data_IF_244338029814
#
_entry.id   IF_244338029814
#
_cell.length_a   1.000
_cell.length_b   1.000
_cell.length_c   1.000
_cell.angle_alpha   90.00
_cell.angle_beta   90.00
_cell.angle_gamma   90.00
#
_symmetry.space_group_name_H-M   'P 1'
#
loop_
_entity.id
_entity.type
_entity.pdbx_description
1 polymer ?
#
# COMPACT_ATOMS: atom_id res chain seq x y z
N UNK A 1 -9.66 7.61 23.72
CA UNK A 1 -10.86 7.01 22.78
C UNK A 1 -11.11 5.69 23.71
N UNK A 2 -11.91 4.82 24.19
CA UNK A 2 -11.81 4.12 24.52
C UNK A 2 -11.69 2.52 23.48
N UNK A 3 -11.66 1.14 24.04
CA UNK A 3 -11.56 0.06 23.12
C UNK A 3 -12.95 0.11 22.60
N UNK A 4 -14.21 0.58 23.08
CA UNK A 4 -15.48 0.36 22.35
C UNK A 4 -15.55 1.66 21.74
N UNK A 5 -15.26 2.70 21.94
CA UNK A 5 -15.12 3.66 20.60
C UNK A 5 -14.37 3.36 19.49
N UNK A 6 -13.68 2.82 19.87
CA UNK A 6 -12.41 2.68 18.81
C UNK A 6 -13.23 1.47 17.77
N UNK A 7 -13.71 0.42 18.55
CA UNK A 7 -14.67 -0.70 17.72
C UNK A 7 -16.17 -0.13 16.49
N UNK A 8 -16.40 0.62 17.52
CA UNK A 8 -17.83 1.35 16.80
C UNK A 8 -16.88 2.32 15.65
N UNK A 9 -15.70 3.22 15.65
CA UNK A 9 -15.56 3.41 14.72
C UNK A 9 -14.72 2.68 13.42
N UNK A 10 -14.25 1.71 13.94
CA UNK A 10 -13.73 0.28 12.88
C UNK A 10 -15.56 -0.53 11.83
N UNK A 11 -16.65 -0.57 12.88
CA UNK A 11 -17.57 -0.93 12.42
C UNK A 11 -18.25 -0.10 11.02
N UNK A 12 -18.17 1.16 11.71
CA UNK A 12 -18.50 2.16 11.06
C UNK A 12 -17.95 2.81 9.59
N UNK A 13 -16.40 2.36 9.72
CA UNK A 13 -15.71 2.91 8.42
C UNK A 13 -16.17 1.54 7.47
N UNK A 14 -16.48 -0.07 7.90
CA UNK A 14 -16.24 -1.05 7.18
C UNK A 14 -17.68 -0.89 6.35
N UNK A 15 -18.95 -0.58 7.07
CA UNK A 15 -20.06 -0.35 6.67
C UNK A 15 -19.81 0.62 5.75
N UNK A 16 -19.19 1.93 5.69
CA UNK A 16 -18.94 2.98 4.94
C UNK A 16 -18.49 2.22 3.52
N UNK A 17 -17.21 1.66 3.87
CA UNK A 17 -16.55 1.10 2.88
C UNK A 17 -16.96 0.05 1.90
N UNK A 18 -17.74 -0.79 2.54
CA UNK A 18 -18.85 -2.03 1.75
C UNK A 18 -19.11 -1.75 0.36
N UNK A 19 -19.74 -0.73 0.48
CA UNK A 19 -20.38 -0.43 -1.32
C UNK A 19 -19.24 -0.22 -2.28
N UNK A 20 -18.19 0.45 -1.89
CA UNK A 20 -16.97 1.00 -2.34
C UNK A 20 -15.74 -0.95 -3.06
N UNK A 21 -16.28 -1.62 -1.62
CA UNK A 21 -15.63 -2.77 -2.04
C UNK A 21 -16.07 -3.64 -2.67
N UNK A 22 -17.62 -3.82 -2.93
CA UNK A 22 -18.21 -4.53 -3.58
C UNK A 22 -18.43 -3.98 -4.95
N UNK A 23 -18.28 -3.18 -5.43
CA UNK A 23 -17.93 -2.36 -6.75
C UNK A 23 -16.57 -2.59 -7.12
N UNK A 24 -15.54 -2.50 -6.61
CA UNK A 24 -14.30 -2.89 -6.45
C UNK A 24 -13.65 -4.15 -7.07
N UNK A 25 -14.63 -5.16 -6.07
CA UNK A 25 -14.38 -6.29 -6.17
C UNK A 25 -14.93 -7.24 -8.16
N UNK A 26 -16.33 -6.37 -7.99
CA UNK A 26 -17.18 -6.77 -8.72
C UNK A 26 -16.17 -6.43 -10.56
N UNK A 27 -15.82 -5.48 -10.46
CA UNK A 27 -14.85 -4.91 -11.54
C UNK A 27 -13.30 -5.40 -11.62
N UNK A 28 -12.81 -6.14 -10.71
CA UNK A 28 -11.40 -6.97 -10.74
C UNK A 28 -12.12 -7.93 -11.15
N UNK A 29 -13.27 -8.80 -10.70
CA UNK A 29 -13.51 -10.61 -11.10
C UNK A 29 -13.93 -10.03 -12.38
N UNK A 30 -14.49 -9.11 -12.86
CA UNK A 30 -14.95 -8.90 -14.55
C UNK A 30 -13.78 -9.20 -15.56
N UNK A 31 -12.45 -8.07 -14.83
CA UNK A 31 -11.31 -7.82 -15.46
C UNK A 31 -10.65 -9.15 -15.83
N UNK A 32 -10.86 -9.76 -14.40
CA UNK A 32 -9.72 -11.12 -14.09
C UNK A 32 -10.69 -12.59 -15.31
N UNK A 33 -12.13 -12.03 -15.16
CA UNK A 33 -12.55 -13.32 -16.13
C UNK A 33 -12.30 -13.33 -17.50
N UNK A 34 -12.35 -11.62 -18.04
CA UNK A 34 -11.80 -11.51 -19.57
C UNK A 34 -10.46 -11.70 -19.97
N UNK A 35 -9.52 -11.73 -18.75
CA UNK A 35 -8.06 -12.03 -19.19
C UNK A 35 -8.27 -13.63 -18.68
N UNK A 36 -8.65 -14.52 -18.35
CA UNK A 36 -8.50 -15.87 -18.56
C UNK A 36 -8.91 -16.56 -19.12
N UNK A 37 -10.14 -15.46 -20.08
CA UNK A 37 -10.91 -16.62 -21.08
C UNK A 37 -10.09 -15.91 -22.41
N UNK A 38 -9.19 -15.38 -22.05
CA UNK A 38 -8.07 -14.31 -23.46
C UNK A 38 -6.78 -15.60 -23.18
N UNK A 39 -6.60 -16.03 -22.06
CA UNK A 39 -5.53 -16.70 -21.75
C UNK A 39 -5.63 -18.09 -21.09
N UNK A 40 -6.16 -19.12 -21.76
CA UNK A 40 -6.57 -20.15 -21.33
C UNK A 40 -5.52 -21.07 -20.71
N UNK A 41 -5.75 -21.70 -19.64
CA UNK A 41 -4.67 -22.88 -18.74
C UNK A 41 -3.96 -23.58 -19.97
N UNK A 42 -4.77 -24.47 -20.81
CA UNK A 42 -4.57 -24.92 -21.69
C UNK A 42 -3.48 -24.73 -22.93
N UNK A 43 -3.59 -23.48 -22.91
CA UNK A 43 -2.29 -22.85 -23.72
C UNK A 43 -0.89 -21.88 -23.65
N UNK A 44 -2.01 -21.25 -22.14
CA UNK A 44 -1.03 -20.66 -21.22
C UNK A 44 -1.30 -21.10 -19.90
N UNK A 45 -0.15 -22.11 -19.74
CA UNK A 45 0.13 -22.77 -18.12
C UNK A 45 0.76 -21.39 -17.10
N UNK A 46 1.30 -20.48 -17.30
CA UNK A 46 1.73 -19.68 -16.49
C UNK A 46 0.31 -18.86 -16.09
N UNK A 47 -0.81 -18.77 -16.78
CA UNK A 47 -2.06 -18.73 -15.89
C UNK A 47 -2.39 -19.42 -14.63
N UNK A 48 -2.23 -21.02 -14.47
CA UNK A 48 -2.21 -20.82 -13.74
C UNK A 48 -1.22 -20.39 -11.93
N UNK A 49 -0.51 -20.01 -12.29
CA UNK A 49 0.29 -19.29 -11.49
C UNK A 49 -0.62 -17.96 -10.42
N UNK A 50 -1.18 -17.33 -11.69
CA UNK A 50 -1.97 -16.41 -11.33
C UNK A 50 -3.08 -16.50 -10.78
N UNK A 51 -4.17 -17.83 -10.92
CA UNK A 51 -5.45 -17.94 -10.31
C UNK A 51 -4.94 -18.53 -9.06
N UNK A 52 -3.58 -19.48 -8.20
CA UNK A 52 -3.09 -19.45 -6.94
C UNK A 52 -2.75 -18.47 -6.80
N UNK A 53 -2.83 -17.11 -7.02
CA UNK A 53 -1.99 -16.08 -5.99
C UNK A 53 -3.45 -15.90 -6.54
N UNK A 54 -4.79 -15.51 -6.77
CA UNK A 54 -6.07 -15.03 -7.19
C UNK A 54 -6.08 -14.60 -5.55
N UNK A 55 -6.10 -15.04 -4.45
CA UNK A 55 -6.31 -14.90 -3.14
C UNK A 55 -5.53 -13.92 -2.70
N UNK A 56 -4.69 -13.37 -3.12
CA UNK A 56 -3.95 -11.86 -3.06
C UNK A 56 -4.59 -10.73 -3.56
N UNK A 57 -5.93 -11.08 -4.39
CA UNK A 57 -6.17 -9.94 -5.49
C UNK A 57 -7.27 -9.30 -4.50
N UNK A 58 -8.07 -10.71 -4.17
CA UNK A 58 -9.11 -10.80 -3.65
C UNK A 58 -9.13 -10.02 -2.13
N UNK A 59 -7.93 -10.03 -1.20
CA UNK A 59 -7.89 -9.05 0.16
C UNK A 59 -7.27 -8.08 -0.06
N UNK A 60 -8.36 -7.09 0.49
CA UNK A 60 -7.82 -5.48 0.38
C UNK A 60 -8.92 -5.06 0.81
N UNK A 61 -8.80 -3.52 1.54
CA UNK A 61 -10.11 -2.93 2.23
C UNK A 61 -10.18 -1.85 0.96
N UNK A 62 -9.49 -1.72 -0.20
CA UNK A 62 -10.26 -1.21 -1.19
C UNK A 62 -10.31 0.37 -0.78
N UNK A 63 -8.99 0.43 -0.37
CA UNK A 63 -8.96 2.13 0.29
C UNK A 63 -8.79 3.33 -1.07
N UNK A 64 -8.02 2.76 -1.88
CA UNK A 64 -7.53 3.72 -2.97
C UNK A 64 -8.49 3.75 -4.06
N UNK A 65 -9.48 2.89 -4.16
CA UNK A 65 -10.28 2.75 -4.94
C UNK A 65 -11.60 3.77 -4.37
N UNK A 66 -12.02 3.18 -3.79
CA UNK A 66 -12.86 4.07 -2.24
C UNK A 66 -12.29 5.70 -2.38
N UNK A 67 -11.57 6.21 -3.00
CA UNK A 67 -10.82 7.87 -2.38
C UNK A 67 -11.26 8.26 -3.79
N UNK A 68 -10.60 7.62 -4.72
CA UNK A 68 -10.98 7.73 -6.19
C UNK A 68 -12.15 7.93 -6.53
N UNK A 69 -13.46 6.90 -5.89
CA UNK A 69 -14.98 6.91 -6.45
C UNK A 69 -15.54 8.00 -5.73
N UNK A 70 -15.16 7.74 -4.57
CA UNK A 70 -15.73 9.06 -3.59
C UNK A 70 -15.29 10.32 -3.65
N UNK A 71 -14.30 10.68 -4.04
CA UNK A 71 -13.16 11.58 -4.88
C UNK A 71 -14.67 12.31 -5.79
N UNK A 72 -14.47 11.79 -6.80
CA UNK A 72 -15.18 11.84 -7.78
C UNK A 72 -16.84 12.24 -7.47
N UNK A 73 -17.54 11.34 -6.83
CA UNK A 73 -18.55 12.14 -5.87
C UNK A 73 -18.79 13.31 -5.37
N UNK A 74 -17.89 13.34 -4.67
CA UNK A 74 -17.96 14.77 -3.72
C UNK A 74 -17.73 15.96 -4.64
N UNK A 75 -16.81 15.37 -6.12
CA UNK A 75 -15.91 16.77 -6.96
C UNK A 75 -17.86 16.85 -7.80
N UNK A 76 -18.20 16.32 -8.08
CA UNK A 76 -19.60 16.39 -9.34
C UNK A 76 -21.36 16.13 -8.51
N UNK A 77 -21.39 15.55 -7.35
CA UNK A 77 -22.39 15.56 -6.95
C UNK A 77 -22.83 13.61 -7.48
N UNK A 78 -22.48 13.29 -9.01
CA UNK A 78 -23.08 12.40 -9.69
C UNK A 78 -22.47 11.21 -9.19
N UNK A 79 -23.40 9.97 -9.72
CA UNK A 79 -22.94 8.51 -9.32
C UNK A 79 -21.97 8.04 -9.91
N UNK A 80 -20.84 6.98 -9.58
CA UNK A 80 -19.88 6.94 -10.78
C UNK A 80 -20.38 5.71 -11.66
N UNK A 81 -20.04 6.28 -12.52
CA UNK A 81 -20.46 5.22 -14.14
C UNK A 81 -19.60 4.01 -13.32
N UNK A 82 -19.92 2.79 -14.48
CA UNK A 82 -19.59 1.63 -14.68
C UNK A 82 -18.23 2.10 -15.10
N UNK A 83 -18.20 2.23 -16.22
CA UNK A 83 -16.78 2.77 -16.42
C UNK A 83 -15.96 3.22 -15.68
N UNK A 84 -15.90 4.34 -14.85
CA UNK A 84 -15.24 4.90 -14.05
C UNK A 84 -14.67 4.19 -12.81
N UNK A 85 -15.76 2.80 -12.46
CA UNK A 85 -15.52 2.13 -11.35
C UNK A 85 -14.32 1.25 -12.01
N UNK A 86 -14.76 0.41 -13.58
CA UNK A 86 -13.65 -0.55 -14.05
C UNK A 86 -12.51 0.41 -14.09
N UNK A 87 -12.61 1.79 -14.91
CA UNK A 87 -10.95 2.29 -14.61
C UNK A 87 -10.14 2.56 -13.33
N UNK A 88 -11.25 3.01 -11.95
CA UNK A 88 -10.32 3.36 -10.97
C UNK A 88 -9.97 2.21 -9.97
N UNK A 89 -10.27 0.54 -10.85
CA UNK A 89 -9.75 -0.74 -10.17
C UNK A 89 -8.12 -0.76 -10.74
N UNK A 90 -7.26 0.02 -11.37
CA UNK A 90 -6.06 -0.13 -11.91
C UNK A 90 -5.22 0.49 -10.89
N UNK A 91 -5.70 1.25 -9.49
CA UNK A 91 -4.88 1.59 -8.17
C UNK A 91 -4.81 0.40 -7.53
N UNK A 92 -6.10 -0.36 -7.52
CA UNK A 92 -5.58 -2.10 -7.14
C UNK A 92 -5.23 -2.80 -7.58
N UNK A 93 -4.86 -2.98 -8.88
CA UNK A 93 -4.27 -3.73 -9.96
C UNK A 93 -2.67 -3.42 -9.76
N UNK A 94 -2.46 -2.05 -9.35
CA UNK A 94 -1.08 -1.25 -9.72
C UNK A 94 -0.53 -1.93 -8.30
N UNK A 95 -1.34 -1.64 -6.89
CA UNK A 95 -1.14 -1.93 -5.88
C UNK A 95 -0.23 -3.26 -5.47
N UNK A 96 -1.35 -4.45 -6.39
CA UNK A 96 -1.12 -5.90 -6.34
C UNK A 96 0.73 -5.92 -7.21
N UNK A 97 0.55 -5.74 -8.19
CA UNK A 97 1.49 -5.40 -9.05
C UNK A 97 3.07 -5.30 -7.97
N UNK A 98 2.80 -4.07 -7.36
CA UNK A 98 3.81 -3.08 -6.55
C UNK A 98 4.55 -4.25 -5.19
N UNK A 99 3.24 -5.18 -4.68
CA UNK A 99 3.28 -6.05 -3.56
C UNK A 99 3.97 -7.01 -3.83
N UNK A 100 3.87 -7.85 -5.15
CA UNK A 100 4.61 -9.30 -5.96
C UNK A 100 6.06 -8.99 -5.63
N UNK A 101 6.08 -7.64 -6.50
CA UNK A 101 7.64 -7.29 -6.84
C UNK A 101 8.53 -6.55 -5.53
N UNK A 102 7.77 -6.13 -4.01
CA UNK A 102 8.25 -5.43 -3.10
C UNK A 102 8.37 -7.09 -1.77
N UNK A 103 7.49 -8.16 -2.15
CA UNK A 103 7.69 -9.38 -1.83
C UNK A 103 9.05 -10.21 -2.26
N UNK A 104 9.48 -9.68 -3.27
CA UNK A 104 10.52 -10.29 -4.12
C UNK A 104 12.02 -9.66 -3.52
N UNK A 105 12.03 -8.29 -3.14
CA UNK A 105 12.95 -7.49 -2.86
C UNK A 105 13.27 -7.63 -1.54
N UNK A 106 11.96 -7.59 -0.61
CA UNK A 106 12.09 -7.86 0.90
C UNK A 106 12.30 -9.48 0.68
N UNK A 107 12.35 -10.33 0.19
CA UNK A 107 12.61 -11.96 0.99
C UNK A 107 11.69 -12.47 1.39
N UNK A 108 10.34 -11.92 1.50
CA UNK A 108 9.48 -12.16 2.36
C UNK A 108 8.56 -13.44 1.65
N UNK A 109 8.52 -14.40 2.26
CA UNK A 109 7.93 -16.02 2.19
C UNK A 109 6.71 -15.62 2.15
N UNK A 110 5.79 -14.87 2.79
CA UNK A 110 4.72 -14.55 3.19
C UNK A 110 4.12 -13.10 3.60
N UNK A 111 2.86 -12.60 3.32
CA UNK A 111 2.44 -11.87 3.50
C UNK A 111 1.34 -11.82 3.83
N UNK A 112 1.08 -11.14 5.07
CA UNK A 112 0.06 -11.27 6.29
C UNK A 112 0.26 -12.75 6.69
N UNK A 113 -1.33 -13.42 6.82
CA UNK A 113 -1.44 -14.46 7.00
C UNK A 113 -0.80 -15.75 5.43
N UNK A 114 -0.75 -15.09 4.72
CA UNK A 114 -0.59 -15.79 3.58
C UNK A 114 0.49 -16.45 2.81
N UNK A 115 1.33 -17.10 2.24
CA UNK A 115 2.63 -17.22 1.29
C UNK A 115 2.14 -16.00 0.17
N UNK A 116 3.53 -15.29 0.07
CA UNK A 116 4.09 -14.51 -0.75
C UNK A 116 3.96 -15.37 -2.36
N UNK A 117 3.85 -15.02 -3.50
CA UNK A 117 3.45 -15.27 -4.84
C UNK A 117 4.52 -15.89 -5.06
N UNK A 118 6.13 -15.47 -4.99
CA UNK A 118 7.04 -16.19 -5.35
C UNK A 118 7.07 -17.45 -4.40
N UNK A 119 7.00 -17.43 -3.27
CA UNK A 119 7.07 -18.79 -2.32
C UNK A 119 5.58 -19.97 -2.92
N UNK A 120 4.51 -19.11 -3.23
CA UNK A 120 3.58 -20.51 -3.87
C UNK A 120 4.19 -20.43 -4.95
N UNK A 121 4.72 -20.25 -5.89
CA UNK A 121 4.99 -20.07 -6.97
C UNK A 121 6.25 -21.31 -6.97
N UNK A 122 7.08 -21.35 -6.20
CA UNK A 122 8.23 -22.50 -6.09
C UNK A 122 7.66 -23.54 -5.47
N UNK A 123 6.51 -23.24 -4.60
CA UNK A 123 6.15 -25.00 -4.69
C UNK A 123 5.52 -26.23 -5.87
N UNK A 124 5.44 -25.09 -7.42
CA UNK A 124 5.17 -25.99 -8.21
C UNK A 124 6.32 -26.42 -8.97
N UNK A 125 7.49 -25.80 -8.91
CA UNK A 125 8.52 -26.86 -9.61
C UNK A 125 8.49 -28.03 -9.39
N UNK A 126 9.03 -28.86 -10.14
CA UNK A 126 8.48 -30.16 -10.26
C UNK A 126 9.68 -31.09 -10.51
N UNK A 127 10.64 -29.74 -11.36
CA UNK A 127 11.94 -30.68 -11.38
C UNK A 127 13.09 -31.07 -10.11
N UNK A 128 14.03 -31.83 -10.74
CA UNK A 128 15.19 -32.01 -10.01
C UNK A 128 15.79 -30.46 -9.35
N UNK A 129 16.00 -30.42 -7.57
CA UNK A 129 16.56 -29.27 -6.81
C UNK A 129 17.98 -29.63 -6.85
N UNK A 130 18.80 -30.47 -7.64
CA UNK A 130 20.23 -31.05 -7.86
C UNK A 130 21.00 -29.97 -8.23
N UNK A 131 21.69 -29.47 -7.33
CA UNK A 131 23.17 -28.82 -7.60
C UNK A 131 23.63 -27.84 -8.74
N UNK A 132 23.02 -27.14 -8.98
CA UNK A 132 23.23 -25.83 -9.88
C UNK A 132 24.29 -24.77 -8.99
N UNK A 133 25.48 -24.52 -9.46
CA UNK A 133 26.30 -23.16 -9.75
C UNK A 133 25.17 -22.55 -9.46
N UNK A 134 25.13 -21.45 -8.15
CA UNK A 134 24.10 -20.17 -7.67
C UNK A 134 24.90 -19.28 -8.30
N UNK A 135 24.70 -18.90 -10.02
CA UNK A 135 24.87 -17.34 -10.26
C UNK A 135 23.93 -16.27 -9.36
N UNK A 136 22.24 -16.31 -9.77
CA UNK A 136 21.15 -15.11 -8.97
C UNK A 136 20.85 -15.97 -7.73
N UNK A 137 20.31 -17.40 -7.85
CA UNK A 137 19.12 -18.17 -7.39
C UNK A 137 19.89 -19.21 -6.56
N UNK A 138 19.99 -19.37 -5.18
CA UNK A 138 20.61 -20.59 -4.47
C UNK A 138 20.22 -22.42 -5.42
N UNK A 139 18.61 -21.91 -5.61
CA UNK A 139 18.13 -23.44 -6.09
C UNK A 139 17.37 -23.35 -7.27
N UNK A 140 17.02 -24.31 -7.93
CA UNK A 140 16.15 -24.12 -9.42
C UNK A 140 14.76 -23.83 -9.08
N UNK A 141 14.09 -24.04 -7.91
CA UNK A 141 13.01 -23.88 -7.22
C UNK A 141 13.00 -22.47 -7.34
N UNK A 142 13.59 -22.06 -6.28
CA UNK A 142 13.71 -20.18 -6.29
C UNK A 142 13.98 -19.71 -7.22
N UNK A 143 14.45 -19.69 -8.35
CA UNK A 143 14.95 -19.32 -9.87
C UNK A 143 13.05 -19.60 -10.29
N UNK A 144 12.50 -20.86 -10.39
CA UNK A 144 11.46 -20.65 -11.31
C UNK A 144 10.18 -20.21 -10.44
N UNK A 145 10.09 -19.85 -9.08
CA UNK A 145 9.04 -19.31 -8.15
C UNK A 145 9.29 -17.65 -8.15
N UNK A 146 10.49 -17.07 -7.96
CA UNK A 146 10.95 -15.70 -8.22
C UNK A 146 10.78 -15.34 -9.70
N UNK A 147 11.18 -16.14 -11.17
CA UNK A 147 10.76 -15.94 -12.16
C UNK A 147 9.21 -15.67 -12.87
N UNK A 148 8.22 -16.85 -11.90
CA UNK A 148 7.03 -16.69 -12.07
C UNK A 148 6.16 -15.61 -11.75
N UNK A 149 6.24 -15.17 -10.54
CA UNK A 149 6.30 -13.85 -9.68
C UNK A 149 6.54 -12.53 -10.30
N UNK A 150 7.79 -12.72 -11.11
CA UNK A 150 7.82 -11.27 -11.93
C UNK A 150 7.37 -11.38 -13.38
N UNK A 151 7.31 -12.13 -13.59
CA UNK A 151 5.91 -12.58 -15.02
C UNK A 151 4.75 -12.45 -14.56
N UNK A 152 4.10 -12.71 -13.46
CA UNK A 152 2.78 -12.59 -12.32
C UNK A 152 2.79 -10.85 -12.34
N UNK A 153 3.77 -10.54 -11.67
CA UNK A 153 3.56 -8.79 -11.62
C UNK A 153 3.53 -7.84 -13.00
N UNK A 154 4.07 -8.82 -14.10
CA UNK A 154 4.16 -8.09 -15.26
C UNK A 154 2.59 -7.91 -15.82
N UNK A 155 2.01 -9.07 -15.99
CA UNK A 155 0.51 -9.22 -15.88
C UNK A 155 -0.49 -8.55 -15.56
N UNK A 156 -0.06 -8.17 -14.07
CA UNK A 156 -1.12 -7.05 -13.39
C UNK A 156 -0.97 -6.30 -13.61
N UNK A 157 0.40 -5.34 -13.59
CA UNK A 157 0.64 -4.29 -14.38
C UNK A 157 -0.14 -4.11 -15.35
N UNK A 158 -0.49 -4.51 -16.73
CA UNK A 158 -1.04 -4.79 -17.83
C UNK A 158 -2.72 -4.59 -17.82
N UNK A 159 -3.06 -5.49 -16.56
CA UNK A 159 -4.20 -5.30 -16.49
C UNK A 159 -5.08 -3.85 -15.71
N UNK A 160 -3.93 -3.39 -15.00
CA UNK A 160 -4.11 -2.01 -14.50
C UNK A 160 -4.61 -1.14 -15.97
N UNK A 161 -3.44 -1.32 -16.90
CA UNK A 161 -3.53 -0.13 -17.91
C UNK A 161 -5.36 -1.21 -18.47
N UNK A 162 -5.41 -2.08 -18.98
CA UNK A 162 -6.33 -2.66 -19.27
C UNK A 162 -8.22 -2.35 -18.50
N UNK A 163 -7.59 -1.83 -17.33
CA UNK A 163 -8.77 -1.51 -17.18
C UNK A 163 -9.18 -0.06 -17.23
N UNK A 164 -8.42 0.40 -17.57
CA UNK A 164 -8.49 1.92 -18.15
C UNK A 164 -9.08 1.69 -19.27
N UNK A 165 -8.51 0.91 -20.14
CA UNK A 165 -8.77 1.30 -21.56
C UNK A 165 -9.92 0.43 -22.26
N UNK A 166 -10.67 -0.35 -20.89
CA UNK A 166 -11.72 -0.74 -21.27
C UNK A 166 -13.02 0.01 -20.72
N UNK A 167 -12.94 0.75 -19.97
CA UNK A 167 -13.99 1.64 -19.49
C UNK A 167 -14.77 2.68 -20.54
N UNK A 168 -15.43 2.24 -21.14
CA UNK A 168 -15.41 1.97 -22.72
C UNK A 168 -16.83 3.96 -22.31
N UNK A 169 -17.50 3.79 -21.57
CA UNK A 169 -18.25 5.08 -21.41
C UNK A 169 -17.37 6.02 -20.73
N UNK A 170 -15.96 6.50 -20.71
CA UNK A 170 -15.35 7.28 -20.33
C UNK A 170 -15.26 8.39 -21.65
N UNK A 171 -14.93 9.18 -21.50
CA UNK A 171 -14.40 10.25 -23.08
C UNK A 171 -12.60 9.42 -22.93
N UNK A 172 -12.11 9.12 -24.51
CA UNK A 172 -11.03 8.83 -24.59
C UNK A 172 -10.10 9.76 -23.94
N UNK A 173 -10.18 11.31 -23.65
CA UNK A 173 -9.11 12.19 -23.03
C UNK A 173 -8.87 11.80 -21.26
N UNK A 174 -10.15 11.28 -20.85
CA UNK A 174 -10.22 11.18 -19.65
C UNK A 174 -9.25 9.41 -19.30
N UNK A 175 -9.92 9.08 -20.34
CA UNK A 175 -9.21 7.47 -20.32
C UNK A 175 -7.17 7.87 -20.68
N UNK A 176 -7.49 8.73 -21.33
CA UNK A 176 -5.85 8.80 -21.46
C UNK A 176 -4.47 9.80 -20.83
N UNK A 177 -5.94 10.60 -19.96
CA UNK A 177 -5.13 11.01 -19.24
C UNK A 177 -4.42 10.33 -17.59
N UNK A 178 -5.36 9.32 -17.36
CA UNK A 178 -5.61 8.32 -16.47
C UNK A 178 -4.57 7.51 -16.48
N UNK A 179 -4.23 6.93 -17.92
CA UNK A 179 -2.97 6.25 -18.38
C UNK A 179 -1.74 6.87 -18.60
N UNK A 180 -1.58 8.45 -18.43
CA UNK A 180 -0.60 9.40 -18.40
C UNK A 180 -0.12 9.52 -16.95
N UNK A 181 -1.13 9.24 -15.69
CA UNK A 181 -1.38 9.44 -14.49
C UNK A 181 -0.39 8.09 -14.08
N UNK A 182 -0.93 6.98 -14.24
CA UNK A 182 -0.56 5.55 -14.11
C UNK A 182 0.70 5.36 -14.65
N UNK A 183 1.42 6.10 -15.78
CA UNK A 183 2.72 6.28 -16.37
C UNK A 183 3.50 7.20 -15.16
N UNK A 184 3.31 7.91 -14.76
CA UNK A 184 3.35 8.79 -13.61
C UNK A 184 3.89 8.54 -12.31
N UNK A 185 3.14 7.34 -11.94
CA UNK A 185 2.94 6.95 -10.70
C UNK A 185 4.43 5.73 -10.90
N UNK A 186 4.31 4.98 -12.07
CA UNK A 186 5.11 4.37 -12.42
C UNK A 186 6.55 4.81 -11.98
N UNK A 187 7.10 5.55 -12.80
CA UNK A 187 8.07 6.06 -12.50
C UNK A 187 8.89 6.89 -11.05
N UNK A 188 7.74 7.60 -10.66
CA UNK A 188 8.14 7.99 -9.21
C UNK A 188 7.74 6.78 -8.30
N UNK A 189 7.34 5.78 -8.07
CA UNK A 189 7.14 4.62 -7.11
C UNK A 189 8.47 3.76 -7.49
N UNK A 190 8.87 3.76 -8.54
CA UNK A 190 9.82 2.97 -9.09
C UNK A 190 11.39 3.64 -8.26
N UNK A 191 11.55 5.02 -8.51
CA UNK A 191 12.53 5.78 -7.93
C UNK A 191 12.27 5.12 -6.35
N UNK A 192 11.22 5.34 -5.61
CA UNK A 192 11.26 5.38 -4.28
C UNK A 192 11.26 4.18 -3.90
N UNK A 193 10.71 3.00 -4.27
CA UNK A 193 11.38 1.97 -4.39
C UNK A 193 13.18 1.97 -4.32
N UNK A 194 13.90 2.27 -4.99
CA UNK A 194 15.04 2.59 -5.21
C UNK A 194 15.70 2.98 -4.36
N UNK A 195 15.37 3.94 -3.88
CA UNK A 195 15.54 4.80 -2.81
C UNK A 195 15.41 4.06 -0.95
N UNK A 196 14.74 2.95 -1.28
CA UNK A 196 14.48 2.31 0.32
C UNK A 196 15.22 1.40 -0.11
N UNK A 197 15.71 0.43 -0.90
CA UNK A 197 16.70 -0.24 -1.06
C UNK A 197 17.94 0.39 -0.84
N UNK A 198 18.43 1.41 -1.38
CA UNK A 198 19.55 2.26 -1.05
C UNK A 198 19.43 2.59 0.71
N UNK A 199 18.70 2.81 1.71
CA UNK A 199 18.56 2.83 2.73
C UNK A 199 19.28 1.74 3.12
N UNK A 200 18.67 0.39 2.74
CA UNK A 200 19.15 -0.77 3.54
C UNK A 200 20.79 -0.44 4.13
N UNK A 201 21.40 -0.14 3.43
CA UNK A 201 23.04 0.14 3.44
C UNK A 201 23.37 1.09 4.46
N UNK A 202 22.39 2.44 4.39
CA UNK A 202 22.55 3.19 5.18
C UNK A 202 22.60 3.69 6.63
N UNK A 203 23.78 3.95 7.30
CA UNK A 203 24.27 4.08 9.10
C UNK A 203 23.25 5.18 9.06
N UNK A 204 23.05 6.15 8.40
CA UNK A 204 21.96 7.65 8.50
C UNK A 204 21.38 7.97 7.53
N UNK A 205 19.81 8.41 7.75
CA UNK A 205 19.50 9.12 6.60
C UNK A 205 18.36 10.06 6.96
N UNK A 206 18.67 11.45 6.04
CA UNK A 206 18.09 12.65 6.37
C UNK A 206 16.82 12.63 6.50
N UNK A 207 16.30 12.88 7.37
CA UNK A 207 14.68 12.86 7.61
C UNK A 207 14.17 13.60 6.29
N UNK A 208 14.66 14.69 5.43
CA UNK A 208 14.13 14.58 4.04
C UNK A 208 14.02 14.04 3.34
N UNK A 209 15.18 13.10 3.05
CA UNK A 209 15.47 12.21 1.96
C UNK A 209 14.65 11.01 2.31
N UNK A 210 14.15 10.28 3.78
CA UNK A 210 12.93 9.91 4.07
C UNK A 210 11.49 10.24 4.06
N UNK A 211 11.36 10.99 3.61
CA UNK A 211 10.33 12.06 3.68
C UNK A 211 10.26 11.59 2.00
N UNK A 212 10.68 12.02 0.93
CA UNK A 212 10.72 11.67 -0.39
C UNK A 212 10.91 10.70 -0.86
N UNK A 213 11.23 9.49 0.11
CA UNK A 213 11.22 8.01 -0.68
C UNK A 213 9.93 7.82 0.23
N UNK A 214 9.39 8.01 1.31
CA UNK A 214 7.95 7.45 1.47
C UNK A 214 6.74 8.21 1.02
N UNK A 215 7.00 9.19 0.37
CA UNK A 215 5.82 10.06 -0.49
C UNK A 215 6.27 9.08 -2.01
N UNK A 216 7.01 9.15 -2.79
CA UNK A 216 7.71 8.20 -3.97
C UNK A 216 6.94 6.96 -3.53
N UNK A 217 7.78 6.00 -2.84
CA UNK A 217 7.29 4.46 -2.44
C UNK A 217 5.41 4.74 -2.14
N UNK A 218 5.21 5.43 -1.38
CA UNK A 218 3.70 5.32 -0.26
C UNK A 218 2.54 5.91 -1.31
N UNK A 219 3.06 7.49 -0.89
CA UNK A 219 1.97 8.36 -1.11
C UNK A 219 1.50 8.70 -2.54
N UNK A 220 2.40 8.76 -3.25
CA UNK A 220 2.40 8.81 -4.64
C UNK A 220 1.48 7.52 -5.53
N UNK A 221 0.98 6.35 -5.06
CA UNK A 221 -0.34 5.74 -5.54
C UNK A 221 -1.59 6.24 -4.70
N UNK A 222 -1.38 6.84 -3.51
CA UNK A 222 -2.81 7.36 -3.00
C UNK A 222 -3.06 8.81 -3.99
N UNK A 223 -1.96 9.43 -4.21
CA UNK A 223 -2.29 10.46 -5.19
C UNK A 223 -2.71 10.21 -6.42
N UNK A 224 -2.49 8.83 -7.14
CA UNK A 224 -3.02 8.52 -8.23
C UNK A 224 -4.76 8.43 -7.71
N UNK A 225 -5.18 8.13 -6.83
CA UNK A 225 -6.43 7.94 -6.73
C UNK A 225 -7.11 9.48 -6.56
N UNK A 226 -6.52 10.28 -5.88
CA UNK A 226 -6.88 11.35 -6.05
C UNK A 226 -7.02 12.51 -7.37
N UNK A 227 -5.82 12.01 -8.12
CA UNK A 227 -5.65 12.28 -9.87
C UNK A 227 -6.76 11.55 -10.58
N UNK A 228 -7.22 10.26 -10.59
CA UNK A 228 -8.29 9.75 -11.22
C UNK A 228 -9.23 10.53 -10.59
N UNK A 229 -9.94 10.69 -9.48
CA UNK A 229 -10.96 11.27 -9.15
C UNK A 229 -11.25 12.67 -9.87
N UNK A 230 -10.37 13.23 -10.24
CA UNK A 230 -10.12 14.91 -10.29
C UNK A 230 -10.05 15.22 -11.94
N UNK A 231 -9.27 14.02 -12.83
CA UNK A 231 -9.69 13.60 -14.00
C UNK A 231 -10.78 13.58 -14.42
N UNK A 232 -11.49 12.18 -14.15
CA UNK A 232 -13.00 12.33 -13.95
C UNK A 232 -14.08 12.77 -14.22
N UNK A 233 -13.94 13.89 -13.29
CA UNK A 233 -14.64 14.80 -12.71
C UNK A 233 -14.07 15.88 -13.50
N UNK A 234 -13.33 16.00 -14.58
CA UNK A 234 -13.05 17.22 -14.69
C UNK A 234 -12.93 19.06 -14.45
N UNK A 235 -12.30 18.40 -13.06
CA UNK A 235 -12.37 19.51 -11.78
C UNK A 235 -11.74 20.63 -11.73
N UNK A 236 -11.44 21.78 -11.46
CA UNK A 236 -11.23 23.09 -11.97
C UNK A 236 -9.72 22.71 -10.77
N UNK A 237 -9.02 23.34 -10.72
CA UNK A 237 -7.56 23.25 -10.44
C UNK A 237 -7.42 23.20 -9.08
N UNK A 238 -8.50 24.58 -8.31
CA UNK A 238 -8.86 24.78 -6.54
C UNK A 238 -9.10 23.13 -6.26
N UNK A 239 -9.97 22.65 -6.77
CA UNK A 239 -10.26 21.32 -6.26
C UNK A 239 -9.43 20.20 -6.74
N UNK A 240 -8.56 20.15 -7.35
CA UNK A 240 -7.80 19.35 -8.02
C UNK A 240 -6.64 19.53 -6.73
N UNK A 241 -6.51 20.49 -6.44
CA UNK A 241 -5.49 21.17 -5.39
C UNK A 241 -5.77 20.53 -3.80
N UNK A 242 -6.95 20.78 -3.55
CA UNK A 242 -7.53 20.50 -2.02
C UNK A 242 -7.65 19.01 -2.33
N UNK A 243 -8.02 18.16 -3.18
CA UNK A 243 -8.20 17.04 -2.91
C UNK A 243 -7.00 16.03 -2.92
N UNK A 244 -6.14 16.57 -4.00
CA UNK A 244 -4.41 15.59 -3.43
C UNK A 244 -3.67 16.59 -2.61
N UNK A 245 -4.48 17.73 -1.75
CA UNK A 245 -3.79 17.74 -0.10
C UNK A 245 -4.34 16.77 0.86
N UNK A 246 -5.34 16.68 0.58
CA UNK A 246 -6.33 15.73 1.28
C UNK A 246 -5.91 14.29 1.35
N UNK A 247 -5.51 13.75 0.22
CA UNK A 247 -4.93 12.72 0.17
C UNK A 247 -3.64 12.75 0.61
N UNK A 248 -2.53 13.75 0.01
CA UNK A 248 -1.00 13.20 0.72
C UNK A 248 -0.93 13.42 1.95
N UNK A 249 -1.58 14.09 2.73
CA UNK A 249 -2.12 14.41 4.03
C UNK A 249 -2.39 12.64 4.95
N UNK A 250 -3.40 12.63 4.02
CA UNK A 250 -3.88 11.09 4.15
C UNK A 250 -3.08 9.96 4.52
N UNK A 251 -2.53 9.46 3.21
CA UNK A 251 -0.94 8.66 3.10
C UNK A 251 0.07 8.73 3.83
N UNK A 252 0.42 9.77 4.75
CA UNK A 252 1.64 10.21 5.20
C UNK A 252 1.02 9.57 6.78
N UNK A 253 -0.22 9.70 7.03
CA UNK A 253 -0.59 9.45 8.47
C UNK A 253 -0.43 8.04 8.31
N UNK A 254 -1.07 7.52 7.16
CA UNK A 254 -1.06 6.36 7.02
C UNK A 254 0.32 5.49 7.47
N UNK A 255 0.74 5.81 5.96
CA UNK A 255 1.97 4.95 6.53
C UNK A 255 2.94 5.50 7.76
N UNK A 256 2.56 6.93 8.34
CA UNK A 256 3.33 6.78 9.60
C UNK A 256 2.92 5.53 10.84
N UNK A 257 1.52 5.32 10.94
CA UNK A 257 0.66 4.08 11.58
C UNK A 257 1.17 2.93 11.49
N UNK A 258 1.04 2.91 10.14
CA UNK A 258 1.67 1.24 9.51
C UNK A 258 3.43 1.25 9.88
N UNK A 259 3.93 1.95 10.29
CA UNK A 259 5.11 1.95 11.25
C UNK A 259 5.05 1.44 12.28
N UNK A 260 4.37 2.31 12.71
CA UNK A 260 3.99 2.31 14.45
C UNK A 260 4.02 0.59 14.61
N UNK A 261 2.63 -0.39 13.86
CA UNK A 261 1.95 -1.45 13.43
C UNK A 261 3.16 -2.23 13.39
N UNK A 262 3.66 -2.37 12.22
CA UNK A 262 5.12 -2.89 11.62
C UNK A 262 5.91 -3.53 13.03
N UNK A 263 6.10 -2.48 13.66
CA UNK A 263 7.04 -2.01 14.58
C UNK A 263 6.51 -3.10 15.63
N UNK A 264 5.67 -3.20 16.56
CA UNK A 264 4.66 -3.49 17.24
C UNK A 264 4.68 -2.58 18.93
N UNK A 265 4.86 -1.05 18.12
CA UNK A 265 4.77 -0.35 19.03
C UNK A 265 3.84 0.15 19.87
N UNK A 266 2.92 -0.10 18.96
CA UNK A 266 1.27 0.00 18.92
C UNK A 266 -0.05 -1.40 19.02
N UNK A 267 -0.49 -1.75 19.93
CA UNK A 267 -1.17 -3.09 19.19
C UNK A 267 -1.89 -2.86 17.95
N UNK A 268 -1.96 -4.08 17.28
CA UNK A 268 -2.76 -4.16 16.57
C UNK A 268 -3.25 -5.63 16.65
N UNK A 269 -4.87 -5.23 16.23
CA UNK A 269 -5.93 -6.67 16.30
C UNK A 269 -5.76 -7.50 14.87
N UNK A 270 -4.96 -7.04 14.09
CA UNK A 270 -5.25 -7.89 12.77
C UNK A 270 -3.44 -8.69 12.89
N UNK A 271 -3.92 -10.11 12.69
CA UNK A 271 -2.95 -11.06 12.63
C UNK A 271 -1.73 -10.83 11.74
N UNK A 272 -0.30 -10.25 12.38
CA UNK A 272 0.76 -10.89 11.65
C UNK A 272 1.81 -10.58 12.47
N UNK A 273 3.17 -10.52 11.73
CA UNK A 273 4.21 -10.44 12.62
C UNK A 273 4.20 -8.83 12.88
N UNK A 274 3.91 -8.34 14.44
CA UNK A 274 4.21 -7.25 14.80
C UNK A 274 5.62 -6.88 14.93
N UNK A 275 6.79 -7.81 14.59
CA UNK A 275 7.97 -7.36 14.75
C UNK A 275 8.83 -7.45 13.48
N UNK A 276 8.62 -8.00 12.46
CA UNK A 276 8.32 -7.19 11.06
C UNK A 276 9.72 -6.41 11.06
N UNK A 277 9.38 -5.39 11.43
CA UNK A 277 10.69 -4.09 10.81
C UNK A 277 11.78 -4.19 11.69
N UNK A 278 11.16 -4.57 12.84
CA UNK A 278 12.43 -4.58 14.12
C UNK A 278 13.63 -5.46 13.90
N UNK A 279 13.12 -6.71 13.28
CA UNK A 279 14.11 -8.22 12.70
C UNK A 279 14.90 -7.96 11.41
N UNK A 280 13.86 -7.32 10.37
CA UNK A 280 14.32 -6.86 9.07
C UNK A 280 15.54 -5.86 9.49
N UNK A 281 15.27 -4.82 10.30
CA UNK A 281 16.25 -3.68 10.25
C UNK A 281 15.49 -2.46 9.41
N UNK A 282 14.06 -2.59 8.57
CA UNK A 282 13.51 -1.93 7.96
C UNK A 282 13.88 -0.38 8.28
N UNK A 283 14.25 0.77 7.51
CA UNK A 283 14.59 2.09 7.84
C UNK A 283 13.25 2.91 7.65
N UNK A 284 12.25 2.64 8.45
CA UNK A 284 11.44 3.37 8.93
C UNK A 284 11.17 4.54 9.21
N UNK A 285 10.54 5.36 9.37
CA UNK A 285 10.17 7.01 10.43
C UNK A 285 10.70 6.60 11.16
N UNK A 286 10.35 5.66 12.48
CA UNK A 286 10.68 4.95 13.61
C UNK A 286 12.19 5.52 13.28
N UNK A 287 12.93 4.47 12.60
CA UNK A 287 14.24 4.27 12.75
C UNK A 287 14.77 5.47 12.71
N UNK A 288 14.46 6.38 11.89
CA UNK A 288 15.22 7.68 11.57
C UNK A 288 15.12 8.56 12.76
N UNK A 289 13.94 8.63 13.44
CA UNK A 289 13.65 9.51 14.31
C UNK A 289 14.04 8.78 15.89
N UNK A 290 14.91 7.41 15.28
CA UNK A 290 15.28 6.75 17.25
C UNK A 290 16.81 7.42 17.16
N UNK A 291 17.16 7.69 15.99
CA UNK A 291 18.93 7.97 15.70
C UNK A 291 19.01 9.47 16.39
N UNK A 292 17.58 10.33 15.87
CA UNK A 292 17.77 11.40 16.83
C UNK A 292 17.84 11.76 17.55
N UNK A 293 16.24 11.11 18.65
CA UNK A 293 15.76 11.43 19.71
C UNK A 293 15.89 10.10 20.67
N UNK A 294 16.71 9.10 20.54
CA UNK A 294 17.28 8.25 21.60
C UNK A 294 18.87 8.76 22.51
N UNK A 295 18.44 9.29 22.97
CA UNK A 295 19.66 9.74 23.95
C UNK A 295 21.00 8.74 23.64
N UNK A 296 22.04 9.26 23.63
CA UNK A 296 23.59 9.09 23.14
C UNK A 296 23.94 7.58 23.92
N UNK A 297 23.57 7.71 25.30
CA UNK A 297 23.72 6.36 26.21
C UNK A 297 23.02 4.95 26.08
N UNK A 298 21.55 5.41 25.93
CA UNK A 298 20.86 4.06 25.25
C UNK A 298 20.93 3.72 23.85
N UNK A 299 21.43 4.40 22.65
CA UNK A 299 21.46 4.56 21.33
C UNK A 299 22.25 3.11 20.94
N UNK A 300 23.13 2.84 21.45
CA UNK A 300 24.26 1.37 21.68
C UNK A 300 23.64 0.50 21.68
N UNK A 301 22.44 0.55 22.46
CA UNK A 301 21.35 -0.58 23.18
C UNK A 301 20.50 -0.67 21.85
N UNK A 302 19.36 0.48 21.49
CA UNK A 302 18.73 0.40 20.09
C UNK A 302 19.73 -0.68 18.85
N UNK A 303 20.90 0.34 18.52
CA UNK A 303 21.32 -0.11 17.42
C UNK A 303 21.82 -1.73 17.36
N UNK A 304 22.64 -2.30 18.71
CA UNK A 304 22.85 -3.57 18.71
C UNK A 304 21.57 -4.52 18.83
N UNK A 305 20.16 -4.28 18.77
CA UNK A 305 19.44 -4.76 19.22
C UNK A 305 18.17 -5.02 17.67
N UNK A 306 18.33 -3.73 17.22
CA UNK A 306 17.51 -3.52 16.06
C UNK A 306 18.29 -4.31 14.48
N UNK A 307 17.59 -5.07 13.39
CA UNK A 307 17.98 -5.63 12.26
C UNK A 307 18.88 -6.68 12.22
N UNK A 308 18.31 -7.43 13.29
CA UNK A 308 19.51 -8.89 13.85
C UNK A 308 18.64 -9.82 12.55
N UNK A 309 17.96 -9.58 12.14
CA UNK A 309 17.04 -10.49 11.46
C UNK A 309 16.64 -11.99 12.17
N UNK A 310 17.04 -13.14 11.56
CA UNK A 310 16.68 -14.52 12.59
C UNK A 310 17.43 -14.59 13.37
N UNK A 311 18.52 -14.01 14.23
CA UNK A 311 19.25 -13.78 15.17
C UNK A 311 18.47 -12.61 16.25
N UNK A 312 17.06 -12.00 16.25
CA UNK A 312 16.66 -11.27 16.99
C UNK A 312 16.14 -11.98 18.28
N UNK A 313 16.42 -11.29 19.01
CA UNK A 313 15.43 -12.24 20.58
C UNK A 313 14.73 -11.22 21.12
N UNK A 314 13.72 -12.12 21.67
CA UNK A 314 12.54 -11.19 22.60
C UNK A 314 12.91 -10.25 23.59
N UNK A 315 14.07 -10.15 23.77
CA UNK A 315 14.96 -8.96 24.81
C UNK A 315 15.12 -8.14 23.66
N UNK A 316 15.45 -8.32 22.92
CA UNK A 316 16.49 -7.54 21.60
C UNK A 316 14.55 -6.42 21.45
N UNK A 317 13.94 -7.32 20.94
CA UNK A 317 12.54 -6.88 20.69
C UNK A 317 12.03 -5.86 21.69
N UNK A 318 11.77 -6.30 22.87
CA UNK A 318 11.45 -5.44 23.93
C UNK A 318 12.10 -4.12 24.11
N UNK A 319 13.27 -4.37 23.67
CA UNK A 319 14.91 -3.22 24.19
C UNK A 319 14.10 -2.00 23.27
N UNK A 320 13.96 -2.27 21.74
CA UNK A 320 13.83 -1.49 20.89
C UNK A 320 12.42 -1.00 21.20
N UNK A 321 10.94 -1.96 21.54
CA UNK A 321 9.99 -1.22 21.79
C UNK A 321 10.02 -0.50 22.98
N UNK A 322 10.88 -0.56 23.70
CA UNK A 322 10.93 0.28 24.63
C UNK A 322 11.35 1.67 24.64
N UNK A 323 12.33 1.58 24.16
CA UNK A 323 12.86 2.71 23.59
C UNK A 323 12.04 3.57 22.62
N UNK A 324 11.30 3.05 21.52
CA UNK A 324 10.59 3.70 20.44
C UNK A 324 9.99 3.90 21.63
N UNK A 325 9.08 3.52 22.26
CA UNK A 325 7.91 4.14 23.15
C UNK A 325 8.41 5.51 24.19
N UNK A 326 9.62 5.67 24.42
CA UNK A 326 9.59 6.38 25.50
C UNK A 326 10.36 7.94 24.59
N UNK A 327 10.77 7.75 23.64
CA UNK A 327 11.42 8.33 22.61
C UNK A 327 10.83 9.04 21.10
N UNK A 328 10.35 8.36 20.84
CA UNK A 328 9.89 8.27 19.47
C UNK A 328 8.11 8.36 19.45
N UNK A 329 7.73 7.75 19.99
CA UNK A 329 6.26 7.75 20.01
C UNK A 329 5.69 8.82 19.87
N UNK A 330 5.90 9.58 20.47
CA UNK A 330 5.03 11.05 20.89
C UNK A 330 5.35 12.00 20.18
N UNK A 331 6.52 11.85 19.14
CA UNK A 331 6.46 12.64 17.95
C UNK A 331 5.91 11.58 16.78
N UNK A 332 5.80 10.80 16.88
CA UNK A 332 5.02 10.03 15.64
C UNK A 332 3.42 10.77 16.11
N UNK A 333 3.31 10.34 17.29
CA UNK A 333 1.45 10.74 16.75
C UNK A 333 0.80 12.05 16.88
N UNK A 334 2.37 13.50 17.43
CA UNK A 334 2.30 14.83 17.03
C UNK A 334 1.84 14.71 15.76
N UNK A 335 2.66 13.99 15.04
CA UNK A 335 2.98 14.40 13.47
C UNK A 335 1.68 13.26 12.62
N UNK A 336 1.55 12.49 13.21
CA UNK A 336 0.43 12.46 12.61
C UNK A 336 -0.82 12.81 12.53
N UNK A 337 -1.28 13.38 13.89
CA UNK A 337 -2.50 14.43 14.03
C UNK A 337 -2.09 15.67 13.18
N UNK A 338 -0.99 15.86 13.03
CA UNK A 338 -0.65 17.28 12.14
C UNK A 338 -1.13 16.93 10.88
N UNK A 339 -0.93 15.95 10.48
CA UNK A 339 -1.06 15.65 8.94
C UNK A 339 -2.86 15.10 8.85
N UNK A 340 -3.08 14.47 9.78
CA UNK A 340 -5.08 14.48 10.08
C UNK A 340 -5.55 15.57 9.90
N UNK A 341 -4.84 16.63 10.72
CA UNK A 341 -5.78 18.21 10.66
C UNK A 341 -5.36 18.94 9.88
N UNK A 342 -4.40 18.25 8.95
CA UNK A 342 -3.93 18.92 7.49
C UNK A 342 -5.03 18.56 6.12
N UNK A 343 -5.38 17.56 6.59
CA UNK A 343 -5.99 16.42 5.82
C UNK A 343 -8.06 17.33 5.93
N UNK A 344 -7.88 17.47 7.15
CA UNK A 344 -9.58 18.00 7.43
C UNK A 344 -9.17 18.87 6.50
N UNK A 345 -8.09 20.16 7.18
CA UNK A 345 -8.20 21.51 6.60
C UNK A 345 -8.44 21.44 4.75
N UNK A 346 -7.77 20.70 4.21
CA UNK A 346 -7.92 20.48 2.90
C UNK A 346 -9.40 20.00 2.55
N UNK A 347 -9.81 19.18 3.17
CA UNK A 347 -11.29 18.54 2.51
C UNK A 347 -12.58 19.36 2.47
N UNK A 348 -11.95 20.61 4.13
CA UNK A 348 -13.34 21.51 4.22
C UNK A 348 -13.34 22.45 2.78
N UNK A 349 -11.79 22.68 1.86
CA UNK A 349 -12.03 23.64 0.47
C UNK A 349 -12.58 22.98 -0.29
N UNK A 350 -13.13 21.64 -0.50
CA UNK A 350 -13.78 20.74 -1.24
C UNK A 350 -15.16 20.89 -1.42
N UNK A 351 -15.87 20.78 -2.63
CA UNK A 351 -17.79 21.10 -2.58
C UNK A 351 -18.18 20.31 -1.83
N UNK A 352 -19.28 20.21 -1.65
CA UNK A 352 -19.65 19.24 -0.49
C UNK A 352 -21.09 18.62 -1.19
N UNK A 353 -20.85 18.17 -2.50
CA UNK A 353 -21.89 17.52 -3.83
C UNK A 353 -22.55 16.21 -3.52
N UNK A 354 -22.14 15.52 -3.00
CA UNK A 354 -22.09 14.32 -2.09
C UNK A 354 -21.80 14.46 -0.92
N UNK A 355 -22.83 14.45 0.30
CA UNK A 355 -22.56 14.32 1.74
C UNK A 355 -21.91 12.85 2.26
N UNK A 356 -22.37 11.30 1.28
CA UNK A 356 -21.87 10.43 2.12
C UNK A 356 -21.28 10.41 1.50
N UNK A 357 -20.17 10.44 0.43
CA UNK A 357 -18.96 10.34 0.02
C UNK A 357 -17.98 11.42 0.98
N UNK A 358 -18.70 12.69 1.49
CA UNK A 358 -17.79 13.16 2.62
C UNK A 358 -17.30 13.01 4.28
N UNK A 359 -19.05 12.34 4.17
CA UNK A 359 -19.06 11.13 5.49
C UNK A 359 -17.36 10.03 5.60
N UNK A 360 -17.26 9.20 4.39
CA UNK A 360 -16.81 7.98 4.02
C UNK A 360 -15.28 9.14 4.18
N UNK A 361 -15.05 10.29 3.49
CA UNK A 361 -13.78 10.71 3.60
C UNK A 361 -12.94 11.07 5.11
N UNK A 362 -14.21 11.96 5.42
CA UNK A 362 -14.18 12.06 7.38
C UNK A 362 -13.83 10.57 8.37
N UNK A 363 -14.44 9.88 8.16
CA UNK A 363 -14.57 8.80 8.49
C UNK A 363 -13.39 8.04 8.46
N UNK A 364 -12.76 8.51 7.05
CA UNK A 364 -11.57 7.45 6.92
C UNK A 364 -10.30 8.49 7.78
N UNK A 365 -10.35 9.49 8.23
CA UNK A 365 -9.50 10.04 8.95
C UNK A 365 -9.58 9.71 10.28
N UNK A 366 -10.54 9.64 10.89
CA UNK A 366 -11.03 9.37 12.34
C UNK A 366 -10.34 7.86 12.54
N UNK A 367 -10.37 7.12 11.47
CA UNK A 367 -10.35 5.32 11.33
C UNK A 367 -8.46 5.64 12.02
N UNK A 368 -7.85 6.01 11.04
CA UNK A 368 -6.24 6.40 10.90
C UNK A 368 -5.98 6.80 13.08
N UNK A 369 -6.96 7.47 13.49
CA UNK A 369 -6.71 8.06 15.23
C UNK A 369 -6.58 6.51 15.74
N UNK A 370 -7.81 6.02 15.55
CA UNK A 370 -8.71 4.74 16.14
C UNK A 370 -7.33 3.53 16.22
N UNK A 371 -6.62 3.58 14.85
CA UNK A 371 -5.51 2.14 14.51
C UNK A 371 -4.57 2.30 15.16
N UNK A 372 -4.29 3.13 16.66
CA UNK A 372 -3.32 3.29 17.75
C UNK A 372 -3.44 2.96 19.11
N UNK A 373 -4.57 2.58 19.39
CA UNK A 373 -4.76 1.91 20.13
C UNK A 373 -5.37 0.56 20.61
#
# INVERSE_FOLDING_TARGET
MTASESEAAEARLEALLRPYREASNAQIEAIWNEFAAAHPESTFPSSKTMRRNARLFLAGKRYRFALAVAGYRLLTGEPASRGLERAATWLEWYHLYTLFLDDIMDEDVRRRTLPSAWSTNAKLYRGSDANRPAVVFRTRRLRYGVSQAILDALRIRSLAEHAIEGAADLHPSVRLEMLSELTAVDLVLSDGQGLDIDFERATRIPEETYVQMSEAKTARLYLGAAASAAIAARAPSEDRFAIEAYVRHFAVAFQDRDDLLGAGVVASKIGGSQEGDIRQGKRTRLYVLALERIPRKDRAAFLRAYGRGPRTTRKDIATVRDLLRRHVLPEMNRRIEANLAAARRALERLPIKDPDARVLLEVLLDAQRARVR
#
